data_IF_403192072095
#
_entry.id   IF_403192072095
#
_cell.length_a   1.000
_cell.length_b   1.000
_cell.length_c   1.000
_cell.angle_alpha   90.00
_cell.angle_beta   90.00
_cell.angle_gamma   90.00
#
_symmetry.space_group_name_H-M   'P 1'
#
loop_
_entity.id
_entity.type
_entity.pdbx_description
1 polymer ?
#
# COMPACT_ATOMS: atom_id res chain seq x y z
N UNK A 1 19.29 -3.90 0.24
CA UNK A 1 18.13 -3.11 1.00
C UNK A 1 17.83 -4.17 2.04
N UNK A 2 18.11 -3.63 3.47
CA UNK A 2 17.75 -4.73 4.37
C UNK A 2 16.15 -4.14 4.86
N UNK A 3 15.00 -5.46 5.72
CA UNK A 3 13.99 -5.21 5.67
C UNK A 3 13.95 -4.15 7.16
N UNK A 4 12.80 -3.29 6.89
CA UNK A 4 12.63 -2.61 7.97
C UNK A 4 12.61 -0.94 7.67
N UNK A 5 12.68 0.03 8.32
CA UNK A 5 12.36 0.92 8.31
C UNK A 5 13.44 1.76 7.08
N UNK A 6 12.63 2.31 5.98
CA UNK A 6 13.06 2.79 5.26
C UNK A 6 12.81 4.02 4.75
N UNK A 7 13.73 4.95 4.68
CA UNK A 7 13.74 6.61 4.27
C UNK A 7 14.59 7.32 3.29
N UNK A 8 16.01 6.52 2.77
CA UNK A 8 16.22 6.75 1.89
C UNK A 8 15.29 7.14 0.42
N UNK A 9 15.42 8.54 -0.40
CA UNK A 9 15.19 8.82 -1.92
C UNK A 9 15.71 7.43 -2.66
N UNK A 10 16.92 7.16 -2.50
CA UNK A 10 17.41 5.90 -3.51
C UNK A 10 16.27 4.51 -3.55
N UNK A 11 16.79 4.35 -1.78
CA UNK A 11 15.81 3.21 -1.54
C UNK A 11 14.00 3.24 -1.88
N UNK A 12 13.33 4.37 -1.70
CA UNK A 12 12.36 4.63 -2.00
C UNK A 12 11.76 4.24 -3.61
N UNK A 13 13.09 5.03 -4.23
CA UNK A 13 12.69 5.48 -5.88
C UNK A 13 13.07 3.69 -6.52
N UNK A 14 13.04 2.69 -6.17
CA UNK A 14 13.89 1.22 -6.10
C UNK A 14 12.28 0.53 -5.90
N UNK A 15 11.72 0.89 -4.80
CA UNK A 15 10.18 0.30 -4.31
C UNK A 15 9.05 0.79 -5.40
N UNK A 16 9.76 2.39 -5.50
CA UNK A 16 8.57 2.67 -6.38
C UNK A 16 8.64 2.36 -7.97
N UNK A 17 9.73 2.28 -8.58
CA UNK A 17 10.13 1.83 -9.68
C UNK A 17 9.55 0.72 -10.21
N UNK A 18 9.93 -0.50 -9.06
CA UNK A 18 9.92 -1.80 -9.38
C UNK A 18 8.44 -2.47 -9.08
N UNK A 19 7.77 -1.85 -8.41
CA UNK A 19 6.32 -2.35 -7.92
C UNK A 19 5.28 -2.43 -9.26
N UNK A 20 4.23 -3.95 -9.17
CA UNK A 20 3.50 -3.96 -10.33
C UNK A 20 2.24 -4.16 -9.31
N UNK A 21 2.20 -4.59 -8.44
CA UNK A 21 0.98 -4.63 -7.72
C UNK A 21 0.71 -3.82 -6.67
N UNK A 22 -0.12 -2.96 -6.19
CA UNK A 22 -0.34 -2.46 -5.23
C UNK A 22 -1.99 -2.58 -4.62
N UNK A 23 -1.96 -3.33 -3.52
CA UNK A 23 -3.03 -3.46 -2.84
C UNK A 23 -3.22 -1.88 -1.91
N UNK A 24 -4.29 -1.28 -1.47
CA UNK A 24 -4.87 -0.18 -1.35
C UNK A 24 -5.78 -0.16 0.04
N UNK A 25 -5.10 -0.67 1.41
CA UNK A 25 -6.01 -0.11 2.46
C UNK A 25 -6.67 1.00 2.86
N UNK A 26 -8.02 0.82 2.96
CA UNK A 26 -8.88 2.22 3.20
C UNK A 26 -9.23 2.51 1.69
N UNK A 27 -9.19 2.25 0.77
CA UNK A 27 -9.18 3.15 -0.84
C UNK A 27 -10.67 3.44 -0.83
N UNK A 28 -10.92 4.38 -1.12
CA UNK A 28 -12.15 5.16 -1.41
C UNK A 28 -12.34 4.75 -2.96
N UNK A 29 -14.15 5.11 -3.28
CA UNK A 29 -14.61 4.74 -4.33
C UNK A 29 -15.20 5.20 -5.56
N UNK A 30 -15.89 5.37 -6.28
CA UNK A 30 -16.00 6.71 -6.83
C UNK A 30 -16.80 7.41 -6.71
N UNK A 31 -17.68 7.75 -5.29
CA UNK A 31 -18.19 8.64 -4.63
C UNK A 31 -17.25 9.16 -4.63
N UNK A 32 -15.98 9.32 -3.81
CA UNK A 32 -14.98 9.87 -3.93
C UNK A 32 -13.82 10.21 -4.29
N UNK A 33 -13.94 10.55 -5.77
CA UNK A 33 -13.27 10.23 -6.71
C UNK A 33 -12.45 11.56 -6.69
N UNK A 34 -12.49 12.81 -5.88
CA UNK A 34 -11.28 13.55 -5.62
C UNK A 34 -10.19 13.36 -4.84
N UNK A 35 -10.75 12.50 -3.37
CA UNK A 35 -10.47 11.90 -2.40
C UNK A 35 -8.87 11.38 -2.45
N UNK A 36 -7.66 11.83 -1.84
CA UNK A 36 -6.68 11.02 -1.79
C UNK A 36 -6.19 9.36 -2.06
N UNK A 37 -7.39 8.97 -1.60
CA UNK A 37 -7.38 7.27 -1.33
C UNK A 37 -8.23 6.84 -2.21
N UNK A 38 -8.74 8.00 -3.66
CA UNK A 38 -8.75 7.47 -4.85
C UNK A 38 -7.89 7.90 -5.50
N UNK A 39 -7.58 9.45 -5.88
CA UNK A 39 -6.62 9.73 -7.09
C UNK A 39 -5.40 9.15 -6.61
N UNK A 40 -4.99 8.94 -5.75
CA UNK A 40 -3.68 7.82 -5.60
C UNK A 40 -3.58 6.46 -6.26
N UNK A 41 -4.55 5.81 -6.17
CA UNK A 41 -4.32 4.67 -6.58
C UNK A 41 -4.97 4.53 -7.99
N UNK A 42 -5.70 5.44 -8.64
CA UNK A 42 -6.21 5.60 -9.96
C UNK A 42 -4.84 6.32 -11.09
N UNK A 43 -3.84 6.92 -10.52
CA UNK A 43 -2.92 7.72 -11.12
C UNK A 43 -1.54 5.79 -10.65
N UNK A 44 -1.67 5.56 -9.84
CA UNK A 44 -0.76 4.20 -9.97
C UNK A 44 -1.03 3.11 -10.80
N UNK A 45 -2.34 3.45 -11.16
CA UNK A 45 -3.01 2.13 -12.73
C UNK A 45 -2.49 3.09 -13.59
N UNK A 46 -2.47 4.10 -13.48
CA UNK A 46 -2.16 4.93 -15.07
C UNK A 46 -1.01 4.88 -15.36
N UNK A 47 -0.29 4.59 -14.67
CA UNK A 47 1.94 4.58 -14.15
C UNK A 47 1.94 2.66 -14.32
N UNK A 48 0.89 2.02 -14.96
CA UNK A 48 1.11 0.44 -14.65
C UNK A 48 1.10 -0.30 -13.72
N UNK A 49 0.59 0.12 -12.52
CA UNK A 49 0.27 -0.81 -11.66
C UNK A 49 -1.44 -1.58 -11.74
N UNK A 50 -1.34 -3.03 -10.91
CA UNK A 50 -2.66 -3.41 -10.74
C UNK A 50 -2.66 -3.15 -8.93
N UNK A 51 -4.25 -2.53 -9.37
CA UNK A 51 -4.21 -1.97 -8.09
C UNK A 51 -5.35 -2.90 -7.69
N UNK A 52 -5.32 -3.48 -6.05
CA UNK A 52 -6.71 -4.23 -5.16
C UNK A 52 -7.07 -3.40 -4.13
N UNK A 53 -8.36 -2.78 -4.37
CA UNK A 53 -9.00 -2.34 -3.30
C UNK A 53 -8.75 -3.26 -1.96
N UNK A 54 -8.70 -2.48 -1.35
CA UNK A 54 -9.08 -3.29 0.22
C UNK A 54 -9.80 -2.48 1.22
N UNK A 55 -11.29 -2.42 1.41
CA UNK A 55 -11.92 -1.74 2.38
C UNK A 55 -13.29 -2.09 2.56
N UNK A 56 -13.51 -2.38 3.33
CA UNK A 56 -15.04 -3.32 3.77
C UNK A 56 -16.31 -2.54 3.49
N UNK A 57 -16.14 -0.82 3.42
CA UNK A 57 -17.31 0.03 3.20
C UNK A 57 -17.59 0.07 1.58
N UNK A 58 -16.94 -0.57 1.04
CA UNK A 58 -17.14 -0.59 -0.69
C UNK A 58 -16.78 -1.63 -1.21
N UNK A 59 -17.53 -1.68 -2.68
CA UNK A 59 -17.94 -2.97 -2.84
C UNK A 59 -16.76 -2.84 -4.00
N UNK A 60 -16.53 -1.99 -4.67
CA UNK A 60 -15.73 -2.15 -5.85
C UNK A 60 -15.33 -0.54 -6.01
N UNK A 61 -14.13 -0.78 -6.76
CA UNK A 61 -13.30 0.73 -6.96
C UNK A 61 -12.77 0.41 -8.14
N UNK A 62 -12.57 1.78 -9.28
CA UNK A 62 -11.80 1.27 -10.55
C UNK A 62 -12.23 -0.06 -11.53
N UNK A 63 -13.39 -0.12 -11.10
CA UNK A 63 -14.12 -1.67 -11.80
C UNK A 63 -13.43 -3.24 -11.58
N UNK A 64 -12.85 -3.12 -10.11
CA UNK A 64 -12.17 -4.17 -9.40
C UNK A 64 -12.83 -4.35 -8.13
N UNK A 65 -13.42 -5.54 -7.99
CA UNK A 65 -14.00 -6.13 -6.62
C UNK A 65 -13.09 -5.79 -5.87
N UNK A 66 -13.51 -5.14 -4.57
CA UNK A 66 -12.88 -4.76 -3.01
C UNK A 66 -13.09 -5.98 -2.12
N UNK A 67 -11.56 -6.43 -1.86
CA UNK A 67 -11.57 -6.98 -0.55
C UNK A 67 -11.80 -5.99 0.98
N UNK A 68 -12.67 -7.06 1.59
CA UNK A 68 -12.92 -6.37 3.29
C UNK A 68 -11.69 -6.29 3.46
N UNK A 69 -10.40 -7.11 3.66
CA UNK A 69 -9.49 -6.93 4.54
C UNK A 69 -8.36 -7.98 3.78
N UNK A 70 -7.13 -7.43 4.70
CA UNK A 70 -5.83 -7.84 3.99
C UNK A 70 -5.71 -9.23 4.06
N UNK A 71 -6.78 -10.19 4.91
CA UNK A 71 -6.83 -11.21 5.40
C UNK A 71 -7.42 -12.28 3.84
N UNK A 72 -7.69 -11.22 3.29
CA UNK A 72 -8.57 -12.29 1.72
C UNK A 72 -7.27 -12.17 1.20
N UNK A 73 -6.32 -11.27 0.24
CA UNK A 73 -4.83 -11.40 0.18
C UNK A 73 -4.76 -13.12 -0.31
N UNK A 74 -4.63 -13.22 -1.98
CA UNK A 74 -4.48 -14.39 -2.16
C UNK A 74 -2.97 -14.70 -2.54
N UNK A 75 -2.93 -13.93 -3.16
CA UNK A 75 -0.83 -13.81 -3.77
C UNK A 75 -0.52 -12.53 -2.73
N UNK A 76 0.90 -12.26 -3.18
CA UNK A 76 1.59 -11.89 -2.45
C UNK A 76 1.82 -10.36 -3.52
N UNK A 77 1.41 -9.17 -2.84
CA UNK A 77 1.32 -7.43 -3.32
C UNK A 77 2.85 -7.18 -3.15
N UNK A 78 3.21 -6.47 -4.31
CA UNK A 78 4.62 -5.81 -4.46
C UNK A 78 4.43 -4.74 -3.29
N UNK A 79 3.34 -3.85 -3.33
CA UNK A 79 3.32 -2.46 -1.92
C UNK A 79 1.91 -2.78 -1.18
N UNK A 80 1.79 -2.58 -0.08
CA UNK A 80 0.31 -2.10 0.80
C UNK A 80 0.30 -1.11 1.26
N UNK A 81 -0.20 0.11 0.39
CA UNK A 81 -0.58 1.49 0.75
C UNK A 81 -1.65 1.61 1.37
N UNK A 82 -1.61 2.04 2.54
CA UNK A 82 -2.82 2.58 3.87
C UNK A 82 -2.36 3.50 3.91
N UNK A 83 -3.88 4.01 4.17
CA UNK A 83 -4.54 4.84 4.15
C UNK A 83 -5.80 4.62 5.60
N UNK A 84 -5.29 4.27 6.48
CA UNK A 84 -5.77 4.08 7.78
C UNK A 84 -5.01 4.96 9.05
N UNK A 85 -6.49 5.71 9.96
CA UNK A 85 -5.54 5.98 11.22
C UNK A 85 -4.29 5.59 11.59
N UNK A 86 -3.14 6.33 12.17
CA UNK A 86 -2.33 5.81 12.86
C UNK A 86 -2.75 4.74 14.18
N UNK A 87 -3.74 4.42 14.93
CA UNK A 87 -4.25 3.85 15.96
C UNK A 87 -4.86 2.21 15.48
N UNK A 88 -5.46 2.38 13.81
CA UNK A 88 -5.68 0.92 13.21
C UNK A 88 -4.51 0.48 12.74
N UNK A 89 -3.00 1.00 12.96
CA UNK A 89 -2.18 -0.02 12.55
C UNK A 89 -1.49 -0.82 13.05
N UNK A 90 -1.84 -1.16 14.65
CA UNK A 90 -1.26 -2.54 15.37
C UNK A 90 -2.22 -3.46 14.81
N UNK A 91 -3.63 -3.05 14.55
CA UNK A 91 -4.59 -4.42 14.29
C UNK A 91 -4.32 -4.82 12.57
N UNK A 92 -4.06 -3.84 11.66
CA UNK A 92 -3.12 -4.50 10.79
C UNK A 92 -2.08 -5.12 10.30
N UNK A 93 -1.22 -4.91 11.57
CA UNK A 93 -0.12 -5.40 11.48
C UNK A 93 -0.17 -7.16 12.12
N UNK A 94 -1.34 -7.19 12.80
CA UNK A 94 -1.93 -8.63 13.53
C UNK A 94 -2.56 -9.35 12.32
N UNK A 95 -3.32 -8.58 11.16
CA UNK A 95 -3.63 -9.26 10.13
C UNK A 95 -2.79 -9.53 9.01
N UNK A 96 -2.01 -8.39 8.94
CA UNK A 96 -0.55 -9.17 7.99
C UNK A 96 0.14 -9.95 8.23
N UNK A 97 0.30 -10.42 9.36
CA UNK A 97 0.86 -11.11 10.17
C UNK A 97 0.53 -12.41 10.24
N UNK A 98 -0.84 -12.45 10.41
CA UNK A 98 -1.73 -13.77 10.08
C UNK A 98 -1.73 -14.64 8.55
N UNK A 99 -1.41 -14.22 7.73
CA UNK A 99 -1.25 -14.33 6.41
C UNK A 99 0.03 -15.43 6.41
N UNK A 100 -0.15 -16.63 5.71
CA UNK A 100 0.85 -16.80 5.15
C UNK A 100 1.90 -16.20 5.16
N UNK A 101 3.61 -16.60 5.12
CA UNK A 101 4.56 -16.08 4.78
C UNK A 101 4.70 -15.27 3.45
N UNK A 102 4.28 -16.27 2.35
CA UNK A 102 4.33 -16.18 0.76
C UNK A 102 3.64 -15.21 0.51
N UNK A 103 2.16 -14.83 0.97
CA UNK A 103 1.32 -14.07 0.69
C UNK A 103 1.23 -12.40 1.37
N UNK A 104 2.25 -12.42 2.70
CA UNK A 104 2.61 -11.30 3.35
C UNK A 104 2.95 -10.17 1.65
N UNK A 105 2.57 -8.61 1.99
CA UNK A 105 3.11 -7.98 1.25
C UNK A 105 4.90 -7.59 1.10
N UNK A 106 5.36 -7.24 0.13
CA UNK A 106 6.87 -6.78 0.24
C UNK A 106 7.16 -5.94 1.09
N UNK A 107 6.24 -4.74 0.46
CA UNK A 107 6.51 -3.67 1.34
C UNK A 107 4.72 -3.10 1.87
N UNK A 108 5.32 -2.33 3.20
CA UNK A 108 4.10 -1.98 3.58
C UNK A 108 4.19 0.16 3.84
N UNK A 109 3.61 0.50 2.97
CA UNK A 109 3.82 2.09 2.79
C UNK A 109 2.46 2.42 3.35
N UNK A 110 2.91 3.40 4.78
CA UNK A 110 2.19 4.19 5.58
C UNK A 110 2.20 5.39 4.94
N UNK A 111 0.70 5.98 4.66
CA UNK A 111 0.69 7.04 3.76
C UNK A 111 1.03 8.46 4.56
N UNK A 112 1.25 9.63 4.16
CA UNK A 112 1.44 10.98 5.08
C UNK A 112 0.93 11.12 5.98
N UNK A 113 1.05 11.30 7.53
CA UNK A 113 0.84 11.53 8.72
C UNK A 113 0.25 10.38 9.49
N UNK A 114 0.95 9.07 8.54
CA UNK A 114 0.50 7.88 9.53
C UNK A 114 1.59 7.56 9.73
N UNK A 115 1.80 7.07 10.94
CA UNK A 115 2.90 6.56 11.47
C UNK A 115 2.94 5.75 13.01
N UNK A 116 3.11 4.68 13.26
CA UNK A 116 3.27 3.74 13.96
C UNK A 116 4.71 2.80 14.32
N UNK A 117 5.36 2.89 15.02
CA UNK A 117 6.58 2.53 15.23
C UNK A 117 6.43 1.09 15.63
N UNK A 118 5.84 1.09 16.90
CA UNK A 118 6.02 -0.35 17.28
C UNK A 118 5.36 -1.47 16.58
N UNK A 119 4.31 -1.12 15.75
CA UNK A 119 4.02 -1.64 14.78
C UNK A 119 4.64 -1.73 13.51
N UNK A 120 5.35 -0.96 12.92
CA UNK A 120 6.68 -0.86 12.34
C UNK A 120 7.41 -1.86 12.75
N UNK A 121 8.06 -1.93 13.71
CA UNK A 121 9.19 -2.50 13.95
C UNK A 121 9.06 -4.10 14.28
N UNK A 122 7.63 -4.46 14.76
CA UNK A 122 6.87 -5.77 14.32
C UNK A 122 6.93 -6.41 12.92
N UNK A 123 6.68 -6.02 11.81
CA UNK A 123 6.39 -5.98 9.83
C UNK A 123 7.90 -6.10 10.17
N UNK A 124 8.91 -5.09 10.18
CA UNK A 124 10.10 -4.88 10.08
C UNK A 124 10.82 -6.84 10.71
N UNK A 125 10.43 -7.02 11.60
CA UNK A 125 10.80 -8.25 12.25
C UNK A 125 10.77 -9.15 11.38
N UNK A 126 9.40 -9.63 11.25
CA UNK A 126 8.85 -10.47 10.46
C UNK A 126 10.07 -10.33 8.50
N UNK A 127 10.28 -9.57 8.71
CA UNK A 127 10.95 -9.19 7.01
C UNK A 127 10.32 -8.69 6.09
N UNK A 128 9.29 -7.78 6.49
CA UNK A 128 8.43 -6.32 5.22
C UNK A 128 9.34 -5.67 5.84
N UNK A 129 9.41 -4.87 4.58
CA UNK A 129 9.96 -3.24 4.57
C UNK A 129 8.87 -2.29 4.62
N UNK A 130 8.98 -1.64 5.96
CA UNK A 130 8.10 -0.76 5.96
C UNK A 130 8.48 0.58 5.37
N UNK A 131 7.45 1.25 4.72
CA UNK A 131 7.93 3.19 4.61
C UNK A 131 6.88 3.55 5.93
N UNK A 132 7.32 4.67 6.36
CA UNK A 132 6.38 5.44 6.77
C UNK A 132 6.14 7.06 6.87
N UNK A 133 5.20 7.65 6.73
CA UNK A 133 4.49 9.07 6.83
C UNK A 133 5.14 9.69 5.50
N UNK A 134 4.90 8.94 4.21
CA UNK A 134 5.08 9.67 2.77
C UNK A 134 3.89 9.12 2.05
N UNK A 135 4.12 9.84 0.83
CA UNK A 135 2.53 9.59 0.08
C UNK A 135 3.31 9.41 -1.41
N UNK A 136 2.72 8.00 -1.56
CA UNK A 136 3.24 7.14 -2.48
C UNK A 136 2.94 7.61 -3.78
N UNK A 137 1.83 8.35 -3.89
CA UNK A 137 1.62 9.44 -5.03
C UNK A 137 2.55 10.20 -5.73
N UNK A 138 3.08 10.70 -4.51
CA UNK A 138 4.50 11.84 -4.75
C UNK A 138 5.53 10.97 -5.71
N UNK A 139 6.08 10.06 -5.09
CA UNK A 139 7.06 9.23 -5.28
C UNK A 139 7.02 8.48 -6.90
N UNK A 140 5.32 7.99 -6.81
CA UNK A 140 4.84 7.48 -8.27
C UNK A 140 5.24 8.90 -9.29
N UNK A 141 4.48 9.52 -8.84
CA UNK A 141 4.95 11.06 -10.00
C UNK A 141 6.04 11.38 -10.57
N UNK A 142 6.80 11.13 -9.28
CA UNK A 142 8.59 11.79 -9.68
C UNK A 142 9.28 10.19 -10.26
N UNK A 143 8.72 9.51 -9.76
CA UNK A 143 9.66 8.10 -10.45
C UNK A 143 9.19 6.82 -11.53
N UNK A 144 7.83 6.92 -11.58
CA UNK A 144 7.49 6.33 -12.78
C UNK A 144 6.34 7.24 -13.55
N UNK A 145 6.44 6.64 -14.97
CA UNK A 145 5.92 7.30 -16.25
C UNK A 145 4.66 7.02 -16.61
N UNK A 146 3.66 7.79 -16.71
CA UNK A 146 2.26 7.21 -17.54
C UNK A 146 2.77 5.90 -18.51
N UNK A 147 1.70 4.92 -18.28
CA UNK A 147 1.48 3.77 -19.35
C UNK A 147 0.51 4.35 -20.76
N UNK A 148 0.91 4.34 -22.15
CA UNK A 148 0.17 4.77 -23.16
C UNK A 148 -0.55 3.62 -23.23
N UNK A 149 -1.81 3.79 -23.51
CA UNK A 149 -2.48 2.37 -23.76
C UNK A 149 -3.15 2.57 -25.59
#
# INVERSE_FOLDING_TARGET
MQPGAVDSESELAVIVRSMRTVAVVGMKDERRADEPAHTIPRMLRERGCEVIPVNPTITQALGVPALRSVTELTKRVDVLDVFRRADAIPTLADEILALPAEQRPGVVWLQTGIRHDKAAARLADAGITVVQDRCLGVYAARYRERVER
#
